data_IF_982946688343
#
_entry.id   IF_982946688343
#
_cell.length_a   1.000
_cell.length_b   1.000
_cell.length_c   1.000
_cell.angle_alpha   90.00
_cell.angle_beta   90.00
_cell.angle_gamma   90.00
#
_symmetry.space_group_name_H-M   'P 1'
#
loop_
_entity.id
_entity.type
_entity.pdbx_description
1 polymer ?
#
# COMPACT_ATOMS: atom_id res chain seq x y z
N UNK A 1 0.99 -15.91 15.45
CA UNK A 1 1.28 -15.55 14.31
C UNK A 1 0.84 -13.67 14.25
N UNK A 2 1.64 -12.81 13.91
CA UNK A 2 1.99 -11.64 13.81
C UNK A 2 0.66 -10.91 13.78
N UNK A 3 -0.35 -10.03 14.16
CA UNK A 3 -1.91 -9.82 13.87
C UNK A 3 -1.09 -8.25 13.62
N UNK A 4 -1.50 -7.57 11.80
CA UNK A 4 -1.36 -6.74 11.58
C UNK A 4 -2.65 -5.71 11.13
N UNK A 5 -3.14 -4.96 11.22
CA UNK A 5 -4.50 -3.98 10.60
C UNK A 5 -4.16 -3.29 9.48
N UNK A 6 -4.38 -3.39 8.49
CA UNK A 6 -4.27 -2.23 7.37
C UNK A 6 -5.94 -1.23 7.31
N UNK A 7 -5.21 -0.13 6.76
CA UNK A 7 -6.60 0.51 6.56
C UNK A 7 -6.29 1.51 5.26
N UNK A 8 -6.96 1.25 4.52
CA UNK A 8 -6.64 1.65 3.32
C UNK A 8 -7.71 1.93 2.17
N UNK A 9 -7.07 2.30 0.89
CA UNK A 9 -8.24 1.81 -0.27
C UNK A 9 -8.23 0.65 -1.26
N UNK A 10 -9.04 -0.29 -1.96
CA UNK A 10 -9.10 -1.16 -3.00
C UNK A 10 -9.67 -0.42 -3.73
N UNK A 11 -8.92 -0.76 -5.21
CA UNK A 11 -9.60 -0.80 -6.59
C UNK A 11 -9.36 -1.90 -7.35
N UNK A 12 -10.30 -1.95 -8.57
CA UNK A 12 -10.12 -2.85 -9.47
C UNK A 12 -9.46 -2.58 -10.58
N UNK A 13 -8.17 -3.29 -10.80
CA UNK A 13 -7.45 -3.10 -11.73
C UNK A 13 -7.05 -3.62 -12.65
N UNK A 14 -7.39 -3.52 -13.99
CA UNK A 14 -7.10 -4.11 -15.28
C UNK A 14 -5.90 -4.13 -15.71
N UNK A 15 -5.11 -4.84 -15.59
CA UNK A 15 -3.70 -5.44 -16.52
C UNK A 15 -3.68 -5.20 -17.85
N UNK A 16 -3.17 -4.36 -18.19
CA UNK A 16 -2.83 -4.20 -20.42
C UNK A 16 -1.87 -4.44 -20.27
N UNK A 17 -0.89 -5.64 -20.99
CA UNK A 17 0.37 -5.57 -21.34
C UNK A 17 0.22 -4.97 -22.93
N UNK A 18 0.85 -4.06 -23.23
CA UNK A 18 0.76 -3.03 -24.49
C UNK A 18 2.41 -3.10 -25.03
N UNK A 19 2.65 -2.54 -26.20
CA UNK A 19 4.12 -2.20 -27.03
C UNK A 19 4.48 -1.16 -26.38
N UNK A 20 3.71 -0.40 -26.38
CA UNK A 20 3.41 1.29 -26.07
C UNK A 20 2.21 1.93 -25.55
N UNK A 21 2.70 2.94 -24.99
CA UNK A 21 1.33 3.62 -24.67
C UNK A 21 0.46 3.57 -25.96
N UNK A 22 -1.03 4.10 -25.71
CA UNK A 22 -2.04 4.70 -26.70
C UNK A 22 -2.06 5.74 -27.67
N UNK A 23 -1.64 6.01 -28.81
CA UNK A 23 -1.37 6.81 -29.98
C UNK A 23 -2.69 7.64 -30.01
N UNK A 24 -2.95 8.67 -29.90
CA UNK A 24 -3.91 8.98 -31.25
C UNK A 24 -4.48 8.63 -32.65
N UNK A 25 -5.55 8.14 -32.39
CA UNK A 25 -6.25 7.67 -33.59
C UNK A 25 -5.86 6.24 -34.44
N UNK A 26 -5.17 6.21 -33.53
CA UNK A 26 -4.56 4.60 -33.50
C UNK A 26 -5.43 3.52 -32.36
N UNK A 27 -5.49 1.93 -33.60
CA UNK A 27 -6.23 0.90 -32.21
C UNK A 27 -4.70 0.39 -31.81
N UNK A 28 -4.70 -0.33 -30.52
CA UNK A 28 -3.76 -0.96 -30.04
C UNK A 28 -4.27 -1.76 -29.53
N UNK A 29 -3.71 -3.24 -29.69
CA UNK A 29 -4.36 -4.36 -29.09
C UNK A 29 -3.04 -5.08 -28.06
N UNK A 30 -4.00 -4.96 -26.65
CA UNK A 30 -3.24 -5.65 -25.34
C UNK A 30 -3.30 -7.05 -25.46
N UNK A 31 -2.16 -7.53 -24.90
CA UNK A 31 -1.98 -8.61 -24.65
C UNK A 31 -2.05 -9.10 -23.17
N UNK A 32 -2.57 -10.39 -22.92
CA UNK A 32 -2.72 -10.65 -21.41
C UNK A 32 -3.45 -10.47 -20.52
N UNK A 33 -4.77 -9.56 -20.89
CA UNK A 33 -4.88 -8.50 -20.09
C UNK A 33 -5.77 -10.01 -18.85
N UNK A 34 -5.56 -8.82 -17.29
CA UNK A 34 -6.09 -9.93 -16.44
C UNK A 34 -6.58 -8.68 -15.03
N UNK A 35 -6.92 -8.86 -14.36
CA UNK A 35 -8.30 -8.07 -13.56
C UNK A 35 -7.54 -8.58 -12.02
N UNK A 36 -7.42 -7.72 -11.52
CA UNK A 36 -7.08 -8.22 -9.68
C UNK A 36 -7.62 -7.18 -8.53
N UNK A 37 -7.28 -7.12 -7.77
CA UNK A 37 -8.14 -5.72 -6.34
C UNK A 37 -6.45 -5.51 -6.37
N UNK A 38 -6.51 -3.84 -6.22
CA UNK A 38 -5.04 -3.28 -6.42
C UNK A 38 -5.65 -2.15 -5.87
N UNK A 39 -4.71 -0.99 -5.14
CA UNK A 39 -4.59 -0.03 -4.87
C UNK A 39 -3.55 -0.57 -3.38
N UNK A 40 -3.15 0.27 -3.12
CA UNK A 40 -2.38 0.54 -1.94
C UNK A 40 -2.74 0.18 -0.90
N UNK A 41 -3.99 -0.35 -0.16
CA UNK A 41 -4.36 -1.17 0.91
C UNK A 41 -4.49 -2.06 0.20
N UNK A 42 -4.99 -2.96 -0.71
CA UNK A 42 -5.18 -4.26 -1.32
C UNK A 42 -4.12 -5.13 -1.52
N UNK A 43 -2.83 -4.23 -2.07
CA UNK A 43 -1.26 -4.77 -2.28
C UNK A 43 -0.69 -4.86 -1.01
N UNK A 44 -0.93 -4.07 0.23
CA UNK A 44 -0.28 -4.22 1.11
C UNK A 44 -0.98 -5.45 2.11
N UNK A 45 -2.19 -5.59 1.69
CA UNK A 45 -3.01 -7.08 3.05
C UNK A 45 -2.76 -7.85 2.45
N UNK A 46 -2.71 -8.43 0.63
CA UNK A 46 -2.21 -9.29 0.03
C UNK A 46 -0.61 -9.68 0.50
N UNK A 47 -0.06 -8.61 0.49
CA UNK A 47 1.32 -9.23 0.91
C UNK A 47 1.79 -9.61 2.05
N UNK A 48 1.07 -8.94 3.00
CA UNK A 48 1.30 -9.12 4.69
C UNK A 48 0.53 -10.94 4.58
N UNK A 49 -0.85 -10.99 4.10
CA UNK A 49 -0.80 -12.47 4.34
C UNK A 49 0.04 -13.26 3.55
N UNK A 50 0.47 -13.46 2.34
CA UNK A 50 2.00 -14.08 2.17
C UNK A 50 2.94 -14.01 2.78
N UNK A 51 3.12 -13.09 3.77
CA UNK A 51 4.01 -13.09 4.69
C UNK A 51 3.34 -13.60 6.13
N UNK A 52 2.69 -14.41 6.04
CA UNK A 52 1.97 -15.38 7.25
C UNK A 52 1.42 -14.47 8.34
N UNK A 53 1.35 -13.22 7.95
CA UNK A 53 0.54 -12.32 8.93
C UNK A 53 -1.20 -12.49 9.06
N UNK A 54 -1.44 -12.39 10.02
CA UNK A 54 -2.65 -12.16 10.48
C UNK A 54 -3.65 -11.18 9.86
N UNK A 55 -4.00 -11.01 9.15
CA UNK A 55 -4.46 -9.32 8.57
C UNK A 55 -5.64 -8.94 8.65
N UNK A 56 -6.52 -7.80 9.47
CA UNK A 56 -7.47 -7.60 9.57
C UNK A 56 -7.27 -6.54 8.51
N UNK A 57 -7.71 -6.06 7.30
CA UNK A 57 -7.88 -5.27 6.33
C UNK A 57 -9.65 -4.22 6.55
N UNK A 58 -9.11 -2.97 6.91
CA UNK A 58 -10.80 -1.88 6.79
C UNK A 58 -10.79 -1.21 5.48
N UNK A 59 -11.55 -1.11 4.67
CA UNK A 59 -11.71 -0.58 3.19
C UNK A 59 -13.25 -0.04 3.17
N UNK A 60 -13.25 0.78 2.03
CA UNK A 60 -14.56 0.96 1.24
C UNK A 60 -14.71 0.83 0.20
N UNK A 61 -15.82 0.52 -0.46
CA UNK A 61 -15.82 -0.21 -1.81
C UNK A 61 -17.57 0.04 -2.09
N UNK A 62 -17.37 0.32 -3.70
CA UNK A 62 -19.13 0.02 -3.87
C UNK A 62 -20.05 -1.16 -4.13
N UNK A 63 -21.28 -1.13 -4.07
CA UNK A 63 -22.33 -1.79 -3.53
C UNK A 63 -22.18 -3.02 -5.16
N UNK A 64 -21.49 -2.79 -5.88
CA UNK A 64 -21.25 -3.32 -7.47
C UNK A 64 -20.34 -4.84 -7.25
N UNK A 65 -20.54 -5.49 -8.77
CA UNK A 65 -20.03 -6.63 -8.73
C UNK A 65 -18.06 -6.40 -8.84
N UNK A 66 -17.78 -5.35 -9.02
CA UNK A 66 -16.03 -5.07 -9.02
C UNK A 66 -15.83 -5.10 -7.47
N UNK A 67 -16.78 -4.57 -6.59
CA UNK A 67 -16.38 -4.55 -5.04
C UNK A 67 -16.79 -5.96 -4.45
N UNK A 68 -17.73 -6.78 -4.64
CA UNK A 68 -17.50 -7.96 -4.67
C UNK A 68 -16.17 -8.93 -4.54
N UNK A 69 -16.19 -8.59 -5.95
CA UNK A 69 -14.96 -9.52 -6.61
C UNK A 69 -13.98 -8.80 -5.78
N UNK A 70 -13.20 -7.99 -5.53
CA UNK A 70 -12.58 -7.46 -4.58
C UNK A 70 -12.15 -7.87 -3.92
N UNK A 71 -13.59 -8.19 -2.75
CA UNK A 71 -13.70 -8.90 -1.21
C UNK A 71 -12.95 -10.43 -1.59
N UNK A 72 -13.53 -11.20 -2.34
CA UNK A 72 -13.68 -12.50 -2.97
C UNK A 72 -12.14 -12.59 -3.20
N UNK A 73 -11.50 -12.06 -3.71
CA UNK A 73 -9.84 -12.65 -3.78
C UNK A 73 -8.98 -11.95 -2.91
N UNK A 74 -9.65 -11.09 -2.27
CA UNK A 74 -8.33 -10.66 -1.10
C UNK A 74 -8.91 -12.18 0.24
N UNK A 75 -10.34 -12.10 0.15
CA UNK A 75 -10.62 -13.38 1.05
C UNK A 75 -9.76 -14.52 0.80
N UNK A 76 -9.72 -15.00 -0.49
CA UNK A 76 -8.93 -16.23 -1.09
C UNK A 76 -7.34 -15.77 -0.76
N UNK A 77 -6.56 -14.89 -0.48
CA UNK A 77 -5.61 -14.52 -0.01
C UNK A 77 -5.14 -14.61 1.29
N UNK A 78 -6.54 -14.89 1.98
CA UNK A 78 -6.20 -14.92 3.63
C UNK A 78 -6.38 -13.46 4.58
N UNK A 79 -6.68 -12.41 3.59
CA UNK A 79 -7.19 -11.50 4.34
C UNK A 79 -8.84 -11.67 4.83
N UNK A 80 -8.40 -10.85 6.32
CA UNK A 80 -10.27 -10.58 6.73
C UNK A 80 -10.42 -9.07 6.25
N UNK A 81 -11.55 -9.07 5.80
CA UNK A 81 -11.64 -7.76 5.16
C UNK A 81 -12.99 -7.19 5.64
N UNK A 82 -12.79 -5.87 6.52
CA UNK A 82 -14.09 -5.63 6.83
C UNK A 82 -14.19 -4.06 6.24
N UNK A 83 -15.46 -4.63 5.38
CA UNK A 83 -15.85 -3.59 4.37
C UNK A 83 -17.22 -2.39 4.64
N UNK A 84 -16.83 -0.90 4.40
CA UNK A 84 -17.78 -0.13 4.70
C UNK A 84 -18.07 -0.07 3.44
N UNK A 85 -19.26 -0.13 2.79
CA UNK A 85 -20.54 -0.75 1.66
C UNK A 85 -20.41 0.90 1.12
N UNK A 86 -20.77 1.61 -0.36
CA UNK A 86 -20.77 3.01 -0.65
C UNK A 86 -21.84 2.63 -1.72
N UNK A 87 -22.78 3.49 -1.82
CA UNK A 87 -23.27 3.78 -3.19
C UNK A 87 -22.69 3.87 -4.42
N UNK A 88 -21.66 4.78 -4.25
CA UNK A 88 -20.46 5.15 -5.73
C UNK A 88 -20.40 3.63 -5.60
N UNK A 89 -19.89 3.45 -7.01
CA UNK A 89 -19.63 2.71 -7.85
C UNK A 89 -17.75 2.60 -7.32
N UNK A 90 -17.58 0.97 -7.04
CA UNK A 90 -16.32 0.60 -6.72
C UNK A 90 -15.01 1.38 -8.20
N UNK A 91 -13.96 2.21 -7.62
CA UNK A 91 -12.97 2.60 -8.22
C UNK A 91 -12.05 1.59 -9.36
N UNK A 92 -12.21 2.00 -10.47
CA UNK A 92 -11.58 1.38 -11.38
C UNK A 92 -9.99 1.69 -11.79
N UNK A 93 -8.94 0.77 -12.01
CA UNK A 93 -7.61 1.28 -12.60
C UNK A 93 -7.69 0.99 -14.37
N UNK A 94 -6.79 1.14 -15.21
CA UNK A 94 -6.31 0.82 -16.36
C UNK A 94 -4.68 0.42 -16.00
N UNK A 95 -4.03 -0.37 -15.87
CA UNK A 95 -2.47 -0.38 -15.95
C UNK A 95 -1.60 -0.76 -16.88
N UNK A 96 -1.16 0.00 -18.14
CA UNK A 96 -0.39 -0.36 -19.70
C UNK A 96 1.01 -0.87 -18.46
N UNK A 97 1.04 -1.90 -18.83
CA UNK A 97 2.84 -2.14 -18.92
C UNK A 97 3.34 -2.56 -19.99
N UNK A 98 4.23 -1.44 -20.25
CA UNK A 98 5.37 -1.84 -21.42
C UNK A 98 6.28 -2.28 -21.05
N UNK A 99 7.35 -2.74 -21.97
CA UNK A 99 8.41 -3.53 -22.22
C UNK A 99 9.30 -2.74 -21.14
N UNK A 100 10.19 -3.42 -20.13
CA UNK A 100 11.11 -2.83 -19.65
C UNK A 100 10.67 -2.46 -18.51
N UNK A 101 9.03 -2.70 -17.96
CA UNK A 101 8.56 -2.21 -16.62
C UNK A 101 7.43 -1.46 -16.25
N UNK A 102 8.07 -0.39 -17.29
CA UNK A 102 7.84 1.11 -17.14
C UNK A 102 5.94 0.90 -17.01
N UNK A 103 4.88 1.12 -16.10
CA UNK A 103 3.87 1.53 -15.91
C UNK A 103 2.96 2.67 -16.01
N UNK A 104 1.94 3.05 -16.49
CA UNK A 104 1.03 4.19 -17.04
C UNK A 104 -0.13 3.46 -16.68
N UNK A 105 -0.70 4.59 -15.36
CA UNK A 105 -2.05 3.68 -14.68
C UNK A 105 -3.30 5.28 -14.91
N UNK A 106 -4.27 4.69 -14.93
CA UNK A 106 -5.14 5.49 -15.88
C UNK A 106 -6.39 4.89 -14.47
N UNK A 107 -6.87 6.07 -13.54
CA UNK A 107 -8.13 5.73 -12.77
C UNK A 107 -9.16 6.43 -12.95
N UNK A 108 -10.30 5.76 -12.69
CA UNK A 108 -12.05 5.69 -13.40
C UNK A 108 -12.36 5.82 -11.88
N UNK A 109 -13.15 7.16 -11.52
CA UNK A 109 -13.94 7.20 -10.28
C UNK A 109 -12.84 7.51 -9.12
N UNK A 110 -14.23 7.96 -8.27
CA UNK A 110 -13.75 8.45 -7.19
C UNK A 110 -12.81 7.37 -6.18
N UNK A 111 -11.26 7.58 -5.32
CA UNK A 111 -11.42 6.89 -4.38
C UNK A 111 -12.24 6.43 -3.23
N UNK A 112 -12.59 5.62 -3.09
CA UNK A 112 -13.60 5.06 -1.85
C UNK A 112 -12.23 4.92 -0.59
N UNK A 113 -12.84 5.37 0.71
CA UNK A 113 -11.84 5.30 1.60
C UNK A 113 -12.79 5.33 2.91
N UNK A 114 -12.27 4.36 4.20
CA UNK A 114 -12.85 4.29 5.57
C UNK A 114 -13.08 5.20 6.02
N UNK A 115 -14.10 5.47 6.93
CA UNK A 115 -14.03 6.44 7.68
C UNK A 115 -14.47 6.09 9.18
N UNK A 116 -13.43 6.70 9.81
CA UNK A 116 -13.64 5.92 11.12
C UNK A 116 -14.85 6.31 11.66
N UNK A 117 -16.46 6.74 11.43
CA UNK A 117 -17.63 6.91 11.76
C UNK A 117 -18.35 5.30 11.41
N UNK A 118 -17.65 4.57 9.99
CA UNK A 118 -18.64 3.48 9.88
C UNK A 118 -18.26 2.12 10.93
N UNK A 119 -19.28 1.87 10.53
CA UNK A 119 -19.67 0.75 11.59
C UNK A 119 -18.63 -0.95 11.11
N UNK A 120 -17.72 -0.60 11.11
CA UNK A 120 -16.71 -1.54 11.21
C UNK A 120 -16.20 -2.40 12.51
N UNK A 121 -15.61 -3.22 12.58
CA UNK A 121 -15.03 -3.90 13.61
C UNK A 121 -13.60 -3.59 14.57
N UNK A 122 -13.73 -1.55 14.39
CA UNK A 122 -12.44 -1.34 14.89
C UNK A 122 -11.77 -1.78 15.74
N UNK A 123 -12.10 -2.30 17.29
CA UNK A 123 -12.19 -2.59 18.32
C UNK A 123 -10.57 -3.97 17.93
N UNK A 124 -10.60 -4.41 16.98
CA UNK A 124 -9.69 -5.84 16.37
C UNK A 124 -8.34 -5.05 16.26
N UNK A 125 -8.03 -3.79 15.89
CA UNK A 125 -6.94 -2.78 15.89
C UNK A 125 -6.21 -2.58 17.62
N UNK A 126 -7.07 -2.88 18.35
CA UNK A 126 -6.20 -2.96 19.60
C UNK A 126 -5.80 -4.52 19.79
N UNK A 127 -5.77 -5.41 18.88
CA UNK A 127 -5.02 -6.88 18.98
C UNK A 127 -3.72 -6.71 17.72
N UNK A 128 -4.01 -5.78 17.22
CA UNK A 128 -2.58 -5.33 16.09
C UNK A 128 -1.24 -5.48 16.46
N UNK A 129 -0.19 -5.83 16.07
CA UNK A 129 1.30 -5.36 16.44
C UNK A 129 1.37 -4.09 16.13
N UNK A 130 1.04 -3.78 14.63
CA UNK A 130 1.33 -2.49 14.15
C UNK A 130 0.21 -2.34 13.21
N UNK A 131 0.11 -1.09 12.45
CA UNK A 131 -1.16 -0.78 11.39
C UNK A 131 -0.16 -0.19 10.36
N UNK A 132 -0.73 -0.47 9.05
CA UNK A 132 -0.46 0.42 7.71
C UNK A 132 -1.42 1.41 7.55
N UNK A 133 -1.38 2.22 7.39
CA UNK A 133 -2.48 3.41 7.12
C UNK A 133 -1.89 4.13 5.89
N UNK A 134 -3.14 3.50 4.76
CA UNK A 134 -2.93 4.35 3.21
C UNK A 134 -3.91 5.29 3.02
N UNK A 135 -5.08 4.73 3.55
CA UNK A 135 -5.79 5.63 2.79
C UNK A 135 -7.45 5.72 4.40
N UNK A 136 -8.30 7.07 4.18
CA UNK A 136 -9.03 7.18 5.33
C UNK A 136 -9.26 8.27 6.15
N UNK A 137 -9.88 8.84 7.08
CA UNK A 137 -10.24 9.70 7.56
C UNK A 137 -9.10 10.09 8.56
N UNK A 138 -9.19 11.59 9.43
CA UNK A 138 -8.73 11.67 10.53
C UNK A 138 -9.64 10.41 11.70
N UNK A 139 -11.11 10.15 11.59
CA UNK A 139 -11.20 9.65 12.78
C UNK A 139 -10.97 7.90 12.51
N UNK A 140 -10.21 7.40 11.12
CA UNK A 140 -9.73 6.10 10.77
C UNK A 140 -8.42 6.16 11.43
N UNK A 141 -7.66 7.15 11.10
CA UNK A 141 -6.23 6.91 11.84
C UNK A 141 -6.63 7.10 13.37
N UNK A 142 -7.05 7.59 14.03
CA UNK A 142 -7.59 7.06 15.76
C UNK A 142 -7.31 6.02 16.25
N UNK A 143 -8.76 5.24 15.13
CA UNK A 143 -8.42 3.91 14.96
C UNK A 143 -7.25 2.73 15.29
N UNK A 144 -6.41 3.65 14.59
CA UNK A 144 -4.84 2.91 14.14
C UNK A 144 -4.08 3.19 15.13
N UNK A 145 -4.34 4.24 16.27
CA UNK A 145 -3.74 4.65 17.12
C UNK A 145 -3.75 3.50 18.47
N UNK A 146 -5.08 2.72 17.88
CA UNK A 146 -5.50 1.76 19.23
C UNK A 146 -3.83 0.41 19.46
N UNK A 147 -3.28 0.73 18.39
CA UNK A 147 -2.15 -0.21 18.00
C UNK A 147 -0.62 0.42 18.07
N UNK A 148 0.70 -0.09 18.95
CA UNK A 148 2.08 0.48 19.34
C UNK A 148 2.26 1.02 17.44
N UNK A 149 2.51 0.62 16.71
CA UNK A 149 2.73 1.23 15.60
C UNK A 149 2.18 1.40 14.49
N UNK A 150 2.09 2.53 14.17
CA UNK A 150 1.19 3.13 12.73
C UNK A 150 2.08 3.72 11.75
N UNK A 151 2.38 3.32 10.68
CA UNK A 151 3.21 3.30 9.65
C UNK A 151 1.97 3.71 8.64
N UNK A 152 2.41 5.25 7.85
CA UNK A 152 1.78 5.24 6.58
C UNK A 152 2.78 5.86 5.58
N UNK A 153 2.48 6.48 4.32
CA UNK A 153 2.67 6.59 3.43
C UNK A 153 2.19 7.59 2.57
N UNK A 154 2.59 8.48 1.63
CA UNK A 154 1.89 9.80 0.53
C UNK A 154 0.73 9.81 0.37
N UNK A 155 0.41 8.00 0.17
CA UNK A 155 -1.38 8.02 0.12
C UNK A 155 -2.18 8.33 0.93
N UNK A 156 -1.79 9.01 2.07
CA UNK A 156 -2.34 9.39 3.50
C UNK A 156 -2.36 10.88 3.23
N UNK A 157 -1.99 11.53 2.29
CA UNK A 157 -1.58 12.88 2.56
C UNK A 157 -3.04 13.92 2.83
N UNK A 158 -3.64 13.64 2.86
CA UNK A 158 -5.11 14.71 2.89
C UNK A 158 -5.05 14.79 4.90
N UNK A 159 -5.23 13.13 5.29
CA UNK A 159 -5.11 13.05 6.68
C UNK A 159 -3.67 13.70 7.46
N UNK A 160 -2.91 13.13 7.27
CA UNK A 160 -1.35 13.58 7.60
C UNK A 160 -1.22 15.36 7.65
N UNK A 161 -1.68 15.85 6.92
CA UNK A 161 -1.61 17.35 6.37
C UNK A 161 -2.39 18.11 7.49
N UNK A 162 -3.60 16.93 8.46
CA UNK A 162 -4.72 17.86 9.77
C UNK A 162 -3.88 18.59 10.64
N UNK A 163 -3.89 18.86 11.51
CA UNK A 163 -3.54 19.05 12.93
C UNK A 163 -3.51 18.18 13.60
N UNK A 164 -2.69 17.57 14.31
CA UNK A 164 -2.84 16.49 15.68
C UNK A 164 -2.64 15.24 14.80
N UNK A 165 -2.57 15.02 13.69
CA UNK A 165 -2.18 13.91 12.89
C UNK A 165 -0.92 13.65 13.05
N UNK A 166 -0.50 12.08 13.67
CA UNK A 166 0.89 11.49 13.93
C UNK A 166 0.84 10.28 13.69
N UNK A 167 1.76 9.76 13.27
CA UNK A 167 2.53 8.21 12.59
C UNK A 167 3.44 8.20 13.40
N UNK A 168 3.96 6.16 14.14
CA UNK A 168 4.99 6.27 14.11
C UNK A 168 6.15 6.14 12.85
N UNK A 169 6.29 5.77 11.58
CA UNK A 169 7.11 5.91 10.41
C UNK A 169 6.35 6.32 9.65
N UNK A 170 6.98 7.08 8.36
CA UNK A 170 6.01 7.97 7.35
C UNK A 170 7.48 7.40 6.61
N UNK A 171 6.35 6.43 5.90
CA UNK A 171 7.28 5.36 4.24
C UNK A 171 7.08 6.57 3.10
N UNK A 172 8.21 6.52 2.36
CA UNK A 172 8.05 7.66 1.11
C UNK A 172 9.30 7.12 0.09
N UNK A 173 9.15 7.33 -1.49
CA UNK A 173 9.88 7.09 -2.13
C UNK A 173 11.21 8.37 -2.19
N UNK A 174 11.96 8.51 -2.38
CA UNK A 174 13.09 9.23 -2.20
C UNK A 174 13.54 10.12 -4.07
N UNK A 175 13.18 8.79 -4.81
CA UNK A 175 13.31 8.75 -5.84
C UNK A 175 12.07 9.70 -6.84
N UNK A 176 10.78 9.65 -5.74
CA UNK A 176 10.13 10.82 -6.37
C UNK A 176 10.00 12.25 -5.32
N UNK A 177 10.33 13.62 -6.38
CA UNK A 177 10.63 14.47 -5.83
C UNK A 177 9.19 14.97 -5.57
N UNK A 178 7.71 14.38 -5.61
CA UNK A 178 6.44 15.30 -5.32
C UNK A 178 6.82 14.68 -3.71
N UNK A 179 6.66 13.66 -3.58
CA UNK A 179 6.50 12.81 -2.57
C UNK A 179 7.87 13.08 -1.33
N UNK A 180 8.72 12.95 -1.63
CA UNK A 180 9.98 13.13 -0.67
C UNK A 180 9.76 15.01 -0.25
N UNK A 181 9.24 16.20 -1.20
CA UNK A 181 8.90 17.29 -0.84
C UNK A 181 8.30 17.25 0.33
N UNK A 182 6.82 16.59 -0.43
CA UNK A 182 5.63 16.49 1.07
C UNK A 182 6.31 15.84 2.19
N UNK A 183 7.06 14.91 2.12
CA UNK A 183 7.86 14.00 3.33
C UNK A 183 8.25 15.00 4.31
N UNK A 184 8.72 15.61 3.79
CA UNK A 184 9.92 16.96 4.42
C UNK A 184 8.82 17.58 5.53
N UNK A 185 7.50 18.28 4.59
CA UNK A 185 6.88 19.27 5.15
C UNK A 185 6.17 18.89 6.25
N UNK A 186 5.79 17.41 6.46
CA UNK A 186 4.81 16.65 7.03
C UNK A 186 5.80 16.05 8.45
N UNK A 187 7.30 16.22 8.33
CA UNK A 187 8.14 15.29 9.08
C UNK A 187 8.34 15.52 10.53
N UNK A 188 7.16 16.78 11.08
CA UNK A 188 6.89 16.60 12.17
C UNK A 188 5.88 15.73 12.74
N UNK A 189 5.45 14.76 11.52
CA UNK A 189 3.95 14.47 12.36
C UNK A 189 4.29 12.90 12.21
N UNK A 190 5.46 12.13 12.23
CA UNK A 190 6.22 11.38 12.21
C UNK A 190 7.68 11.00 12.93
N UNK A 191 7.49 9.91 14.03
CA UNK A 191 8.70 9.75 14.57
C UNK A 191 9.89 9.50 14.13
N UNK A 192 9.72 8.62 12.91
CA UNK A 192 10.51 8.43 12.01
C UNK A 192 10.52 8.42 10.69
N UNK A 193 11.16 8.78 9.52
CA UNK A 193 11.54 9.29 8.64
C UNK A 193 11.45 7.78 7.66
N UNK A 194 11.30 7.24 6.81
CA UNK A 194 11.74 6.25 5.73
C UNK A 194 11.60 6.17 4.31
N UNK A 195 12.96 6.41 4.04
CA UNK A 195 13.54 6.89 2.31
C UNK A 195 13.61 5.58 1.64
N UNK A 196 12.89 5.52 0.84
CA UNK A 196 13.33 4.39 -0.15
C UNK A 196 14.00 5.00 -1.37
N UNK A 197 15.47 4.62 -1.75
CA UNK A 197 16.54 4.85 -2.58
C UNK A 197 16.43 4.21 -4.40
N UNK A 198 15.05 3.22 -4.08
CA UNK A 198 15.02 2.06 -5.19
C UNK A 198 16.50 0.85 -5.34
N UNK A 199 17.00 0.73 -6.26
CA UNK A 199 18.06 -0.05 -6.23
C UNK A 199 19.63 0.60 -5.19
N UNK A 200 19.44 2.20 -5.17
CA UNK A 200 20.76 2.31 -3.73
C UNK A 200 20.01 1.64 -2.00
N UNK A 201 19.04 0.67 -2.31
CA UNK A 201 18.06 0.78 -0.64
C UNK A 201 17.76 1.38 -0.38
N UNK A 202 18.10 2.49 0.93
CA UNK A 202 17.17 3.43 1.58
C UNK A 202 17.81 3.82 3.02
N UNK A 203 17.13 4.55 3.38
CA UNK A 203 17.48 5.37 4.84
C UNK A 203 16.23 5.86 5.96
N UNK A 204 16.86 5.62 7.10
CA UNK A 204 15.82 6.55 7.68
C UNK A 204 16.34 7.15 9.03
N UNK A 205 15.36 8.03 9.29
CA UNK A 205 15.73 9.15 10.66
C UNK A 205 14.68 9.88 11.34
N UNK A 206 15.01 10.45 12.27
CA UNK A 206 13.73 11.09 13.73
C UNK A 206 14.12 10.16 14.57
N UNK A 207 14.09 9.25 15.19
CA UNK A 207 14.38 9.02 16.91
C UNK A 207 15.70 8.15 16.87
N UNK A 208 15.98 7.34 15.54
CA UNK A 208 16.42 6.62 15.31
C UNK A 208 17.57 7.14 13.55
N UNK A 209 18.88 6.98 13.49
CA UNK A 209 18.89 7.01 11.87
C UNK A 209 19.95 5.62 11.92
N UNK A 210 19.69 5.69 10.58
CA UNK A 210 20.65 4.41 10.03
C UNK A 210 20.20 3.96 8.23
N UNK A 211 21.11 3.20 7.58
CA UNK A 211 20.90 3.06 5.98
C UNK A 211 20.77 1.62 5.83
N UNK A 212 20.49 1.24 4.81
CA UNK A 212 19.76 -0.07 4.17
C UNK A 212 20.61 -0.70 3.05
N UNK A 213 21.62 -1.42 2.81
CA UNK A 213 21.76 -1.57 1.40
C UNK A 213 20.47 -2.48 0.14
N UNK A 214 20.17 -2.46 -0.83
CA UNK A 214 20.24 -2.97 -1.54
C UNK A 214 19.58 -4.61 -1.57
N UNK A 215 18.95 -4.70 -1.65
CA UNK A 215 18.73 -6.22 -1.64
C UNK A 215 18.82 -6.87 -3.01
N UNK A 216 19.21 -8.17 -3.48
CA UNK A 216 19.29 -8.79 -4.79
C UNK A 216 18.03 -9.27 -5.22
N UNK A 217 17.29 -9.04 -6.23
CA UNK A 217 16.21 -8.99 -6.95
C UNK A 217 16.18 -11.21 -6.96
N UNK A 218 14.96 -11.30 -6.39
CA UNK A 218 15.22 -13.03 -6.77
C UNK A 218 14.52 -13.45 -7.91
N UNK A 219 14.68 -12.77 -9.05
CA UNK A 219 14.15 -12.90 -10.69
C UNK A 219 14.43 -11.65 -11.46
N UNK A 220 14.12 -11.72 -12.63
CA UNK A 220 13.86 -10.53 -13.67
C UNK A 220 12.84 -10.13 -13.41
N UNK A 221 13.23 -8.17 -13.31
CA UNK A 221 12.34 -7.39 -13.21
C UNK A 221 11.49 -7.48 -14.08
N UNK A 222 9.52 -7.06 -13.97
CA UNK A 222 9.01 -7.08 -14.73
C UNK A 222 7.92 -5.94 -14.32
N UNK A 223 7.55 -5.37 -13.22
CA UNK A 223 7.37 -4.39 -13.30
C UNK A 223 7.29 -3.51 -11.83
N UNK A 224 6.81 -2.45 -11.68
CA UNK A 224 7.38 -2.10 -10.47
C UNK A 224 6.16 -1.48 -9.43
N UNK A 225 4.82 -2.40 -9.83
CA UNK A 225 3.37 -1.85 -9.50
C UNK A 225 3.42 -2.27 -8.20
N UNK A 226 2.86 -1.53 -7.50
CA UNK A 226 2.71 -2.09 -5.68
C UNK A 226 4.37 -1.83 -4.68
N UNK A 227 5.63 -2.10 -5.42
CA UNK A 227 7.04 -2.12 -4.61
C UNK A 227 6.91 -1.23 -3.48
N UNK A 228 6.26 0.18 -3.46
CA UNK A 228 6.34 0.78 -2.57
C UNK A 228 5.43 0.13 -1.16
N UNK A 229 4.14 -0.34 -1.89
CA UNK A 229 3.46 -0.72 -0.67
C UNK A 229 3.84 -2.36 -0.48
N UNK A 230 4.21 -2.84 -1.13
CA UNK A 230 4.87 -4.33 -0.75
C UNK A 230 6.15 -3.78 0.26
N UNK A 231 7.02 -2.66 0.61
CA UNK A 231 8.01 -2.32 1.10
C UNK A 231 7.14 -1.70 2.61
N UNK A 232 6.33 -0.91 2.59
CA UNK A 232 5.43 -0.17 3.70
C UNK A 232 5.25 -1.67 4.62
N UNK A 233 4.04 -2.36 3.69
CA UNK A 233 3.37 -3.67 4.60
C UNK A 233 4.35 -4.64 5.19
N UNK A 234 5.86 -4.76 4.82
CA UNK A 234 6.95 -5.53 5.34
C UNK A 234 7.46 -4.82 6.40
N UNK A 235 7.48 -3.57 6.13
CA UNK A 235 7.93 -3.03 7.06
C UNK A 235 7.20 -2.93 8.57
N UNK A 236 5.98 -2.63 8.37
CA UNK A 236 4.83 -2.67 9.18
C UNK A 236 4.88 -3.91 9.94
N UNK A 237 5.09 -5.50 9.44
CA UNK A 237 5.00 -6.56 10.10
C UNK A 237 6.02 -6.32 10.95
N UNK A 238 7.58 -5.52 10.06
CA UNK A 238 8.91 -6.52 10.91
C UNK A 238 8.80 -5.32 12.55
N UNK A 239 8.40 -4.05 12.53
CA UNK A 239 7.30 -3.59 13.55
C UNK A 239 6.68 -4.61 14.30
N UNK A 240 5.42 -4.96 13.90
CA UNK A 240 4.83 -5.56 14.41
C UNK A 240 5.15 -6.90 15.37
N UNK A 241 6.41 -7.53 14.70
CA UNK A 241 7.08 -8.29 15.23
C UNK A 241 7.82 -7.87 16.69
N UNK A 242 8.18 -7.00 16.48
CA UNK A 242 9.46 -6.43 17.49
C UNK A 242 10.02 -6.08 17.08
N UNK A 243 10.73 -6.66 15.86
CA UNK A 243 12.17 -6.19 14.90
C UNK A 243 12.41 -4.73 14.96
N UNK A 244 13.68 -4.22 14.66
CA UNK A 244 14.45 -2.52 15.16
C UNK A 244 13.82 -2.27 13.67
N UNK A 245 14.02 -0.64 13.33
CA UNK A 245 13.68 -0.58 12.17
C UNK A 245 14.86 -1.16 11.22
N UNK A 246 15.90 -1.07 11.43
CA UNK A 246 17.22 -1.62 10.55
C UNK A 246 16.83 -3.00 10.01
N UNK A 247 16.47 -4.41 10.53
CA UNK A 247 15.49 -5.42 10.16
C UNK A 247 14.34 -5.39 9.38
N UNK A 248 13.22 -4.88 10.08
CA UNK A 248 12.27 -4.05 9.41
C UNK A 248 12.07 -3.33 8.20
N UNK A 249 13.31 -2.83 8.07
CA UNK A 249 13.69 -2.39 6.57
C UNK A 249 14.23 -2.96 6.03
N UNK A 250 14.73 -3.85 6.19
CA UNK A 250 15.60 -5.18 5.20
C UNK A 250 14.02 -5.98 4.72
N UNK A 251 13.39 -6.37 6.12
CA UNK A 251 12.15 -6.82 5.41
C UNK A 251 11.05 -6.59 4.17
N UNK A 252 11.49 -4.94 4.26
CA UNK A 252 10.56 -4.05 3.83
C UNK A 252 11.20 -4.45 1.96
N UNK A 253 13.00 -4.15 1.85
CA UNK A 253 13.47 -3.89 1.05
C UNK A 253 13.14 -5.51 0.23
N UNK A 254 13.43 -6.50 0.81
CA UNK A 254 12.87 -8.10 0.15
C UNK A 254 11.88 -8.20 -0.31
N UNK A 255 10.80 -7.52 0.47
CA UNK A 255 9.01 -7.83 -0.32
C UNK A 255 9.53 -6.72 -1.09
N UNK A 256 9.30 -5.56 -1.52
CA UNK A 256 9.22 -4.62 -2.47
C UNK A 256 10.23 -5.46 -3.68
N UNK A 257 11.46 -6.00 -3.51
CA UNK A 257 12.13 -6.57 -4.54
C UNK A 257 11.73 -7.24 -4.95
N UNK A 258 10.99 -8.64 -4.39
CA UNK A 258 9.90 -9.87 -4.63
C UNK A 258 8.89 -8.90 -5.59
N UNK A 259 8.49 -7.73 -5.52
CA UNK A 259 7.01 -7.55 -5.98
C UNK A 259 7.44 -7.05 -7.64
N UNK A 260 8.81 -6.11 -7.56
CA UNK A 260 9.17 -6.09 -8.67
C UNK A 260 9.26 -6.91 -9.63
N UNK A 261 9.41 -8.48 -9.42
CA UNK A 261 9.36 -9.32 -10.23
C UNK A 261 8.41 -10.60 -10.50
N UNK A 262 7.66 -9.41 -10.02
CA UNK A 262 6.09 -10.26 -10.18
C UNK A 262 5.08 -9.28 -11.62
N UNK A 263 4.03 -9.62 -11.91
CA UNK A 263 2.89 -9.03 -12.94
C UNK A 263 2.08 -8.64 -12.18
N UNK A 264 2.00 -7.43 -12.06
CA UNK A 264 0.84 -6.85 -11.08
C UNK A 264 1.07 -7.16 -9.81
N UNK A 265 -0.30 -6.42 -9.00
CA UNK A 265 -0.33 -6.87 -7.71
C UNK A 265 -0.23 -8.08 -7.30
N UNK A 266 -0.10 -8.88 -6.15
CA UNK A 266 0.11 -10.30 -5.44
C UNK A 266 -1.61 -10.45 -5.57
#
# INVERSE_FOLDING_TARGET
>A
MTRVGVIGHVERVEFLSVPHLPVQGKILHARDPFVRAGGGGAVAASVLAELGAEVDFFCALGRDADGRAAVAQLEDHGVRVHVAWRDQPTRRAVTFLEPGGERTIVTLGARLEPRGVDPLEWDRLKYAGSVYFTAGDAAALRHAHDSPFVVASPRARSVLETDGAHVYALVFSQGDDDESAWAQRVASHARVLVATEGSHGGRWWGESEGRWEAVPLPGSPHDAYGCGDSFAAAFTLGLGRGDGIADAARLGAEAGARALTRVGAP
#
